data_IF_997564919317
#
_entry.id   IF_997564919317
#
_cell.length_a   1.000
_cell.length_b   1.000
_cell.length_c   1.000
_cell.angle_alpha   90.00
_cell.angle_beta   90.00
_cell.angle_gamma   90.00
#
_symmetry.space_group_name_H-M   'P 1'
#
loop_
_entity.id
_entity.type
_entity.pdbx_description
1 polymer ?
#
# COMPACT_ATOMS: atom_id res chain seq x y z
N UNK A 1 -18.51 -8.78 12.22
CA UNK A 1 -17.28 -8.50 12.35
C UNK A 1 -16.24 -9.42 11.52
N UNK A 2 -15.22 -9.57 10.99
CA UNK A 2 -14.25 -9.68 10.49
C UNK A 2 -13.13 -10.37 11.11
N UNK A 3 -12.53 -11.59 11.40
CA UNK A 3 -10.80 -11.83 11.75
C UNK A 3 -10.55 -12.35 10.49
N UNK A 4 -9.32 -11.54 10.08
CA UNK A 4 -8.00 -11.59 9.54
C UNK A 4 -7.13 -11.90 9.95
N UNK A 5 -5.87 -13.21 9.03
CA UNK A 5 -5.00 -13.37 10.12
C UNK A 5 -3.39 -12.38 9.27
N UNK A 6 -3.79 -11.77 8.40
CA UNK A 6 -2.83 -10.50 8.45
C UNK A 6 -3.58 -9.23 7.79
N UNK A 7 -2.35 -8.13 8.27
CA UNK A 7 -2.77 -6.57 7.51
C UNK A 7 -3.40 -7.19 5.78
N UNK A 8 -2.42 -7.65 5.11
CA UNK A 8 -2.54 -7.44 3.90
C UNK A 8 -4.13 -7.77 3.15
N UNK A 9 -4.43 -8.81 4.12
CA UNK A 9 -6.02 -9.35 3.87
C UNK A 9 -7.08 -8.10 3.55
N UNK A 10 -6.43 -7.10 4.35
CA UNK A 10 -7.56 -5.82 4.55
C UNK A 10 -7.33 -5.35 3.45
N UNK A 11 -7.00 -5.08 2.95
CA UNK A 11 -6.42 -4.20 1.28
C UNK A 11 -7.66 -4.46 0.46
N UNK A 12 -8.24 -3.24 -0.01
CA UNK A 12 -9.30 -3.19 -0.98
C UNK A 12 -10.63 -3.02 -0.03
N UNK A 13 -11.81 -3.92 -0.72
CA UNK A 13 -13.21 -3.18 -0.07
C UNK A 13 -13.28 -2.22 0.27
N UNK A 14 -12.70 -1.11 -0.17
CA UNK A 14 -12.56 0.45 0.20
C UNK A 14 -14.31 0.73 -0.25
N UNK A 15 -14.72 1.78 0.51
CA UNK A 15 -16.01 2.58 0.43
C UNK A 15 -16.19 3.32 -0.66
N UNK A 16 -17.61 3.07 -0.95
CA UNK A 16 -17.99 4.21 -1.79
C UNK A 16 -18.72 5.32 -1.48
N UNK A 17 -18.47 6.66 -1.20
CA UNK A 17 -18.75 7.78 -0.43
C UNK A 17 -19.50 8.97 -1.16
N UNK A 18 -21.12 8.74 -1.34
CA UNK A 18 -21.78 10.35 -1.89
C UNK A 18 -21.16 11.44 -1.73
N UNK A 19 -20.95 12.10 -2.11
CA UNK A 19 -21.05 13.77 -1.83
C UNK A 19 -21.85 14.42 -1.91
N UNK A 20 -22.51 15.40 -1.00
CA UNK A 20 -23.79 15.51 -0.88
C UNK A 20 -23.44 17.57 -1.52
N UNK A 21 -22.77 17.86 -0.52
CA UNK A 21 -22.48 19.04 -0.21
C UNK A 21 -21.38 20.28 -1.68
N UNK A 22 -21.04 18.66 -2.10
CA UNK A 22 -19.86 19.01 -3.86
C UNK A 22 -20.47 18.86 -4.81
N UNK A 23 -21.42 18.16 -5.02
CA UNK A 23 -22.18 17.90 -6.31
C UNK A 23 -22.92 18.96 -6.77
N UNK A 24 -22.88 19.85 -7.57
CA UNK A 24 -23.95 20.48 -8.43
C UNK A 24 -25.53 19.64 -8.47
N UNK A 25 -26.46 20.54 -8.53
CA UNK A 25 -28.24 20.46 -8.18
C UNK A 25 -28.51 18.80 -9.10
N UNK A 26 -27.82 19.16 -10.03
CA UNK A 26 -28.43 18.17 -10.91
C UNK A 26 -27.31 16.73 -11.19
N UNK A 27 -26.73 16.60 -10.44
CA UNK A 27 -25.70 15.50 -10.47
C UNK A 27 -24.91 14.80 -9.32
N UNK A 28 -25.14 13.66 -9.59
CA UNK A 28 -24.57 12.57 -8.25
C UNK A 28 -23.29 12.19 -8.11
N UNK A 29 -22.48 12.38 -7.74
CA UNK A 29 -21.29 12.97 -6.85
C UNK A 29 -20.71 11.92 -6.24
N UNK A 30 -19.85 10.43 -6.66
CA UNK A 30 -18.99 9.61 -5.40
C UNK A 30 -17.85 9.55 -5.41
N UNK A 31 -17.19 9.53 -3.96
CA UNK A 31 -15.85 8.94 -4.21
C UNK A 31 -15.45 8.02 -3.68
N UNK A 32 -14.56 7.11 -3.85
CA UNK A 32 -13.51 6.24 -4.17
C UNK A 32 -12.66 6.22 -2.52
N UNK A 33 -12.88 5.98 -1.73
CA UNK A 33 -12.12 6.35 -0.19
C UNK A 33 -10.92 5.37 -0.28
N UNK A 34 -10.24 5.78 -1.47
CA UNK A 34 -8.90 4.34 -1.32
C UNK A 34 -7.82 4.50 0.35
N UNK A 35 -7.85 5.85 0.99
CA UNK A 35 -7.02 6.26 2.06
C UNK A 35 -7.84 4.76 3.01
N UNK A 36 -8.80 4.44 2.74
CA UNK A 36 -9.58 2.96 3.83
C UNK A 36 -8.62 1.65 3.98
N UNK A 37 -7.50 2.21 2.83
CA UNK A 37 -6.40 0.65 2.92
C UNK A 37 -5.55 1.07 3.93
N UNK A 38 -5.27 -0.12 4.46
CA UNK A 38 -4.39 -0.46 6.17
C UNK A 38 -2.77 0.50 5.77
N UNK A 39 -2.28 0.88 4.78
CA UNK A 39 -1.23 1.73 4.00
C UNK A 39 -2.09 2.88 3.66
N UNK A 40 -3.00 3.45 3.63
CA UNK A 40 -3.55 4.52 3.77
C UNK A 40 -3.70 5.30 1.84
N UNK A 41 -3.62 4.12 1.27
CA UNK A 41 -3.48 5.09 -0.09
C UNK A 41 -4.12 3.52 -1.27
N UNK A 42 -4.34 3.36 -2.63
CA UNK A 42 -4.38 3.05 -3.35
C UNK A 42 -3.22 1.84 -4.00
N UNK A 43 -2.24 2.11 -3.48
CA UNK A 43 -0.91 1.90 -3.70
C UNK A 43 -0.82 0.48 -2.62
N UNK A 44 -1.57 0.23 -1.57
CA UNK A 44 -1.81 -1.11 -1.06
C UNK A 44 -2.10 -1.81 -2.25
N UNK A 45 -3.00 -1.75 -2.89
CA UNK A 45 -3.50 -3.14 -4.34
C UNK A 45 -2.60 -3.26 -4.77
N UNK A 46 -2.08 -2.20 -5.47
CA UNK A 46 -0.57 -2.08 -6.18
C UNK A 46 0.76 -3.33 -5.54
N UNK A 47 0.56 -2.70 -4.47
CA UNK A 47 2.18 -3.40 -4.12
C UNK A 47 1.96 -4.96 -3.77
N UNK A 48 0.66 -5.19 -3.41
CA UNK A 48 0.16 -6.83 -2.57
C UNK A 48 0.11 -7.40 -4.17
N UNK A 49 -0.36 -7.26 -5.19
CA UNK A 49 -0.57 -8.11 -6.65
C UNK A 49 1.06 -8.28 -6.79
N UNK A 50 1.67 -7.43 -6.76
CA UNK A 50 3.20 -6.84 -7.63
C UNK A 50 4.08 -8.42 -7.02
N UNK A 51 3.61 -8.78 -5.49
CA UNK A 51 4.76 -9.11 -4.80
C UNK A 51 3.75 -10.68 -4.97
N UNK A 52 2.46 -10.89 -4.89
CA UNK A 52 1.79 -12.60 -5.00
C UNK A 52 2.08 -12.73 -6.38
N UNK A 53 2.29 -12.18 -7.74
CA UNK A 53 2.66 -12.50 -8.76
C UNK A 53 4.05 -12.76 -9.01
N UNK A 54 5.01 -12.36 -8.29
CA UNK A 54 6.35 -12.32 -8.10
C UNK A 54 6.36 -14.02 -7.59
N UNK A 55 6.12 -14.17 -6.16
CA UNK A 55 5.59 -15.35 -5.51
C UNK A 55 5.45 -16.61 -6.81
N UNK A 56 4.43 -16.42 -7.07
CA UNK A 56 3.53 -17.24 -7.94
C UNK A 56 4.40 -17.64 -9.29
N UNK A 57 5.35 -16.72 -9.82
CA UNK A 57 6.12 -17.06 -11.08
C UNK A 57 7.22 -17.82 -10.46
N UNK A 58 7.80 -17.17 -9.12
CA UNK A 58 8.76 -18.05 -8.66
C UNK A 58 9.95 -17.20 -8.88
N UNK A 59 9.69 -15.77 -9.36
CA UNK A 59 11.06 -15.08 -9.02
C UNK A 59 11.05 -14.27 -7.29
N UNK A 60 10.29 -13.80 -6.66
CA UNK A 60 10.30 -13.52 -5.43
C UNK A 60 10.30 -15.07 -4.78
N UNK A 61 11.31 -15.36 -3.61
CA UNK A 61 11.14 -16.51 -2.47
C UNK A 61 11.73 -15.98 -1.51
N UNK A 62 11.48 -16.62 -0.09
CA UNK A 62 11.92 -16.26 1.33
C UNK A 62 13.51 -16.48 1.26
N UNK A 63 14.13 -15.10 1.67
CA UNK A 63 15.37 -14.54 1.93
C UNK A 63 15.51 -14.04 0.65
N UNK A 64 14.80 -13.41 -0.74
CA UNK A 64 14.96 -12.50 -1.61
C UNK A 64 15.03 -11.30 -1.24
N UNK A 65 15.45 -9.89 -1.23
CA UNK A 65 15.35 -8.29 -0.96
C UNK A 65 14.20 -8.19 -1.91
N UNK A 66 13.18 -7.56 -1.82
CA UNK A 66 12.97 -6.53 -2.73
C UNK A 66 13.26 -5.31 -2.75
N UNK A 67 13.42 -4.38 -3.58
CA UNK A 67 14.38 -3.38 -4.01
C UNK A 67 13.26 -2.29 -4.70
N UNK A 68 12.83 -1.54 -4.90
CA UNK A 68 12.11 0.08 -5.36
C UNK A 68 12.74 0.80 -5.31
N UNK A 69 12.56 2.36 -6.45
CA UNK A 69 13.27 3.23 -6.64
C UNK A 69 11.67 4.13 -6.30
N UNK A 70 11.49 4.54 -5.18
CA UNK A 70 10.29 4.95 -4.58
C UNK A 70 10.25 6.14 -3.60
N UNK A 71 10.04 7.14 -3.11
CA UNK A 71 9.99 8.28 -2.72
C UNK A 71 8.40 8.93 -1.99
N UNK A 72 7.10 7.57 -2.83
CA UNK A 72 6.01 7.86 -2.03
C UNK A 72 4.83 6.59 -0.87
N UNK A 73 3.40 6.58 -1.57
CA UNK A 73 2.93 5.80 -1.63
C UNK A 73 2.97 4.36 -1.63
N UNK A 74 4.07 3.76 -2.71
CA UNK A 74 4.23 2.72 -3.17
C UNK A 74 5.40 2.15 -2.41
N UNK A 75 6.36 2.85 -2.06
CA UNK A 75 7.27 2.34 -0.83
C UNK A 75 6.81 2.11 0.63
N UNK A 76 5.49 2.87 0.89
CA UNK A 76 4.75 2.92 1.93
C UNK A 76 4.40 1.56 2.07
N UNK A 77 3.74 1.18 0.89
CA UNK A 77 2.73 -0.03 0.74
C UNK A 77 3.75 -1.12 0.55
N UNK A 78 4.68 -0.88 0.02
CA UNK A 78 5.81 -2.19 -0.16
C UNK A 78 6.40 -2.36 0.89
N UNK A 79 6.84 -1.56 2.28
CA UNK A 79 7.34 -1.62 2.98
C UNK A 79 6.30 -2.40 3.95
N UNK A 80 5.22 -2.12 4.10
CA UNK A 80 4.12 -2.70 4.80
C UNK A 80 4.00 -4.18 4.05
N UNK A 81 3.59 -4.68 2.71
CA UNK A 81 3.64 -5.66 2.46
C UNK A 81 4.66 -6.92 2.65
N UNK A 82 6.01 -6.29 2.21
CA UNK A 82 7.24 -7.09 2.64
C UNK A 82 7.39 -7.74 4.18
N UNK A 83 7.20 -6.74 5.09
CA UNK A 83 6.85 -6.91 6.58
C UNK A 83 5.79 -8.08 6.82
N UNK A 84 4.65 -7.71 6.56
CA UNK A 84 3.67 -8.88 6.09
C UNK A 84 4.23 -10.49 5.42
N UNK A 85 4.74 -10.13 5.02
CA UNK A 85 4.93 -11.65 3.89
C UNK A 85 6.36 -11.69 4.28
N UNK A 86 7.39 -10.70 5.37
CA UNK A 86 8.60 -11.76 5.68
C UNK A 86 9.30 -11.54 4.99
N UNK A 87 9.79 -10.79 3.49
CA UNK A 87 10.69 -10.22 2.74
C UNK A 87 11.49 -8.70 3.34
N UNK A 88 12.71 -9.07 3.47
CA UNK A 88 13.49 -8.11 3.62
C UNK A 88 13.27 -6.32 2.36
N UNK A 89 13.07 -5.35 2.60
CA UNK A 89 12.46 -4.79 1.69
C UNK A 89 13.83 -3.20 1.97
N UNK A 90 14.37 -2.72 0.22
CA UNK A 90 15.36 -1.92 0.23
C UNK A 90 14.66 -0.41 -0.46
N UNK A 91 14.19 0.56 -0.08
CA UNK A 91 13.10 2.18 -0.49
C UNK A 91 14.65 2.40 -0.87
N UNK A 92 14.97 2.69 -2.34
CA UNK A 92 15.79 3.83 -3.00
C UNK A 92 14.82 5.13 -3.25
N UNK A 93 15.53 6.06 -2.51
CA UNK A 93 15.11 7.16 -2.81
C UNK A 93 15.89 8.64 -2.52
N UNK A 94 15.44 9.82 -3.22
CA UNK A 94 16.36 10.53 -2.73
C UNK A 94 16.25 11.32 -1.51
N UNK A 95 17.09 12.19 -0.95
CA UNK A 95 17.54 12.68 0.72
C UNK A 95 16.28 14.24 0.84
N UNK A 96 15.99 14.08 -0.57
CA UNK A 96 15.09 15.78 -0.70
C UNK A 96 13.66 15.06 -0.79
N UNK A 97 12.93 14.06 -0.15
CA UNK A 97 11.82 13.81 -0.02
C UNK A 97 11.54 13.41 1.25
N UNK A 98 9.92 13.86 1.63
CA UNK A 98 9.86 13.79 3.21
C UNK A 98 10.12 13.04 4.25
N UNK A 99 10.32 13.02 5.47
CA UNK A 99 11.34 12.59 6.86
C UNK A 99 10.43 11.30 6.99
N UNK A 100 9.03 11.80 6.88
CA UNK A 100 7.67 11.09 7.09
C UNK A 100 6.89 9.66 7.09
N UNK A 101 8.23 9.95 5.55
CA UNK A 101 7.78 8.70 4.42
C UNK A 101 9.09 8.02 5.15
N UNK A 102 9.74 8.36 5.10
CA UNK A 102 11.27 7.46 5.69
C UNK A 102 11.24 6.71 6.80
N UNK A 103 10.60 7.25 7.97
CA UNK A 103 10.62 7.18 9.28
C UNK A 103 9.06 6.06 9.10
N UNK A 104 8.04 6.29 8.12
CA UNK A 104 7.53 5.11 8.00
C UNK A 104 7.54 4.20 7.84
N UNK A 105 8.15 3.68 6.57
CA UNK A 105 8.92 2.58 5.98
C UNK A 105 9.74 1.78 7.27
N UNK A 106 10.66 2.78 7.52
CA UNK A 106 11.58 2.47 8.94
C UNK A 106 10.79 1.56 9.77
N UNK A 107 9.95 1.83 10.01
CA UNK A 107 8.47 1.47 10.90
C UNK A 107 8.30 0.18 10.99
N UNK A 108 8.01 -0.06 9.09
CA UNK A 108 7.65 -1.53 8.92
C UNK A 108 8.68 -2.21 8.94
N UNK A 109 10.44 -2.03 8.69
CA UNK A 109 11.26 -2.30 8.74
C UNK A 109 11.96 -2.34 7.48
N UNK A 110 11.93 -1.24 6.54
CA UNK A 110 12.60 -0.96 5.28
C UNK A 110 14.61 -0.50 5.68
#
# INVERSE_FOLDING_TARGET
MSIHDSIVDTIGGTPIIRLHRMAPAQVTLYAKVESFNPGGSVKDRLAIAIILDAERRGELKPGRTVVEATSGNTGVALAMVCAARGYPFVAVMSDSFSIERRKLMRAYGA
#
